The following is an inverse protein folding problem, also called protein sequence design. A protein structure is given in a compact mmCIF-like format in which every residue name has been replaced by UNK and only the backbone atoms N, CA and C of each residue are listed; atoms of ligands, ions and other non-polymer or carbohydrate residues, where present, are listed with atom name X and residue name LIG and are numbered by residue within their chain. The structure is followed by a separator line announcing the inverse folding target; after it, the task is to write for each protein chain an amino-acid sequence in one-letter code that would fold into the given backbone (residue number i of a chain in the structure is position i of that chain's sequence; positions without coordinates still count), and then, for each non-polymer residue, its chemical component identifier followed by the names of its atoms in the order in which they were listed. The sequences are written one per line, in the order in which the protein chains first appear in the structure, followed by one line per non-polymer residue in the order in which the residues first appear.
data_IF_316219610895
#
_entry.id   IF_316219610895
#
_cell.length_a   1.000
_cell.length_b   1.000
_cell.length_c   1.000
_cell.angle_alpha   90.00
_cell.angle_beta   90.00
_cell.angle_gamma   90.00
#
_symmetry.space_group_name_H-M   'P 1'
#
loop_
_entity.id
_entity.type
_entity.pdbx_description
1 polymer ?
#
# COMPACT_ATOMS: atom_id res chain seq x y z
N UNK A 1 0.65 -8.10 11.91
CA UNK A 1 -0.53 -7.34 11.82
C UNK A 1 -1.05 -7.13 10.31
N UNK A 2 -2.35 -6.84 10.03
CA UNK A 2 -2.74 -7.03 8.27
C UNK A 2 -1.93 -5.44 8.08
N UNK A 3 -1.83 -5.53 6.68
CA UNK A 3 -1.03 -4.15 5.94
C UNK A 3 -2.72 -3.01 5.43
N UNK A 4 -2.01 -1.69 5.89
CA UNK A 4 -3.17 -0.46 5.25
C UNK A 4 -3.69 -1.67 3.71
N UNK A 5 -5.08 -0.95 3.70
CA UNK A 5 -5.71 -1.56 2.23
C UNK A 5 -5.40 -3.39 2.23
N UNK A 6 -5.65 -3.86 3.22
CA UNK A 6 -5.81 -5.76 3.61
C UNK A 6 -6.91 -5.52 4.82
N UNK A 7 -7.68 -6.24 4.70
CA UNK A 7 -8.36 -6.54 5.88
C UNK A 7 -7.78 -8.41 6.19
N UNK A 8 -7.94 -8.58 7.75
CA UNK A 8 -7.62 -9.62 8.05
C UNK A 8 -8.04 -10.62 8.50
N UNK A 9 -8.59 -12.12 7.76
CA UNK A 9 -9.67 -12.95 8.18
C UNK A 9 -9.04 -13.56 8.94
N UNK A 10 -9.51 -14.07 10.41
CA UNK A 10 -8.99 -15.22 11.24
C UNK A 10 -9.04 -16.32 10.93
N UNK A 11 -10.67 -16.63 9.89
CA UNK A 11 -11.08 -17.98 9.95
C UNK A 11 -9.93 -18.35 8.53
N UNK A 12 -9.45 -17.77 7.61
CA UNK A 12 -8.32 -18.09 6.34
C UNK A 12 -7.44 -18.16 7.15
N UNK A 13 -6.69 -16.97 7.93
CA UNK A 13 -5.82 -16.41 8.16
C UNK A 13 -4.77 -16.08 6.93
N UNK A 14 -5.66 -15.16 6.44
CA UNK A 14 -5.38 -14.33 5.07
C UNK A 14 -6.08 -12.89 4.87
N UNK A 15 -5.21 -12.53 3.96
CA UNK A 15 -5.58 -10.83 3.84
C UNK A 15 -6.54 -10.79 2.89
N UNK A 16 -7.13 -9.84 3.01
CA UNK A 16 -7.94 -9.83 1.80
C UNK A 16 -8.01 -8.39 1.20
N UNK A 17 -8.36 -8.05 0.22
CA UNK A 17 -8.50 -6.55 -0.55
C UNK A 17 -9.65 -5.85 0.21
N UNK A 18 -9.01 -4.67 1.28
CA UNK A 18 -10.36 -3.99 1.08
C UNK A 18 -10.93 -2.66 0.69
N UNK A 19 -12.10 -3.06 0.35
CA UNK A 19 -12.68 -2.85 -1.14
C UNK A 19 -12.95 -0.92 -0.45
N UNK A 20 -13.44 -0.42 0.68
CA UNK A 20 -12.98 0.88 0.64
C UNK A 20 -11.74 1.57 0.89
N UNK A 21 -10.28 1.10 0.94
CA UNK A 21 -9.36 1.48 1.16
C UNK A 21 -8.40 1.27 -0.03
N UNK A 22 -7.77 -0.13 -0.96
CA UNK A 22 -7.38 -0.33 -1.65
C UNK A 22 -7.43 0.55 -2.83
N UNK A 23 -8.68 1.29 -3.26
CA UNK A 23 -8.75 2.09 -4.94
C UNK A 23 -7.60 3.38 -4.03
N UNK A 24 -7.58 3.67 -3.01
CA UNK A 24 -6.46 5.07 -2.84
C UNK A 24 -5.42 4.42 -2.30
N UNK A 25 -4.91 3.05 -2.24
CA UNK A 25 -4.03 2.70 -2.06
C UNK A 25 -3.31 2.45 -3.55
N UNK A 26 -4.30 1.68 -4.30
CA UNK A 26 -3.83 1.80 -6.13
C UNK A 26 -3.47 3.51 -6.64
N UNK A 27 -4.45 4.31 -6.28
CA UNK A 27 -4.58 5.89 -6.79
C UNK A 27 -2.87 6.58 -6.18
N UNK A 28 -2.36 6.12 -4.84
CA UNK A 28 -1.49 6.70 -4.53
C UNK A 28 -0.15 6.27 -4.93
N UNK A 29 0.07 5.08 -4.82
CA UNK A 29 1.24 4.22 -6.17
C UNK A 29 0.93 4.95 -7.62
N UNK A 30 -0.27 5.34 -8.71
CA UNK A 30 -0.24 5.65 -9.98
C UNK A 30 -0.07 7.24 -9.87
N UNK A 31 0.10 7.63 -8.77
CA UNK A 31 0.27 9.59 -8.78
C UNK A 31 1.82 9.09 -8.37
N UNK A 32 2.26 8.25 -7.67
CA UNK A 32 3.12 8.73 -7.43
C UNK A 32 4.41 7.96 -8.65
N UNK A 33 4.22 7.27 -9.14
CA UNK A 33 4.70 6.51 -10.62
C UNK A 33 4.98 7.44 -11.47
N UNK A 34 3.99 8.76 -11.45
CA UNK A 34 4.23 9.99 -12.39
C UNK A 34 5.70 10.50 -12.29
N UNK A 35 6.14 10.69 -11.09
CA UNK A 35 7.44 11.30 -10.52
C UNK A 35 7.26 13.05 -10.28
N UNK A 36 5.85 13.52 -10.36
CA UNK A 36 5.31 14.56 -10.34
C UNK A 36 5.05 14.76 -8.76
N UNK A 37 5.08 13.39 -7.74
CA UNK A 37 4.57 13.89 -6.61
C UNK A 37 5.38 13.69 -5.81
N UNK A 38 5.66 14.67 -4.45
CA UNK A 38 6.69 14.06 -3.38
C UNK A 38 5.39 13.07 -2.78
N UNK A 39 6.16 12.41 -1.79
CA UNK A 39 5.26 11.94 -0.39
C UNK A 39 4.52 12.76 0.28
N UNK A 40 5.23 13.95 0.83
CA UNK A 40 4.26 14.86 1.32
C UNK A 40 2.90 15.33 0.56
N UNK A 41 2.98 15.59 -0.77
CA UNK A 41 1.79 15.67 -1.70
C UNK A 41 0.94 14.61 -1.93
N UNK A 42 1.39 13.19 -1.80
CA UNK A 42 0.91 12.35 -2.12
C UNK A 42 0.04 12.15 -1.09
N UNK A 43 0.81 12.52 0.24
CA UNK A 43 0.31 12.29 1.54
C UNK A 43 -1.29 13.39 1.49
N UNK A 44 -1.12 14.55 0.97
CA UNK A 44 -1.92 15.69 1.62
C UNK A 44 -3.05 15.00 0.33
N UNK A 45 -3.08 14.23 -0.56
CA UNK A 45 -3.52 14.34 -1.68
C UNK A 45 -4.82 13.29 -0.75
N UNK A 46 -4.09 11.92 -0.56
CA UNK A 46 -4.32 10.71 -0.78
C UNK A 46 -5.70 11.09 0.69
N UNK A 47 -4.66 12.07 1.64
CA UNK A 47 -5.41 12.01 3.22
C UNK A 47 -7.13 12.67 2.88
N UNK A 48 -6.87 13.79 2.24
CA UNK A 48 -7.94 14.57 1.72
C UNK A 48 -9.26 14.12 1.19
N UNK A 49 -8.78 12.66 0.26
CA UNK A 49 -9.73 11.45 -0.53
C UNK A 49 -10.48 10.65 1.20
N UNK A 50 -9.53 11.22 2.26
CA UNK A 50 -10.33 10.35 3.37
C UNK A 50 -9.83 9.07 3.83
N UNK A 51 -8.56 8.61 3.46
CA UNK A 51 -7.58 7.65 3.69
C UNK A 51 -7.30 7.70 5.35
N UNK A 52 -7.68 7.45 6.18
CA UNK A 52 -7.37 7.02 7.49
C UNK A 52 -6.83 5.39 7.54
N UNK A 53 -5.47 5.88 8.73
CA UNK A 53 -5.19 4.28 9.35
C UNK A 53 -6.27 3.32 10.19
N UNK A 54 -5.43 2.52 10.40
CA UNK A 54 -6.44 1.64 11.18
C UNK A 54 -7.37 1.94 12.67
N UNK A 55 -6.56 3.12 12.89
CA UNK A 55 -7.47 3.64 14.37
C UNK A 55 -7.87 4.94 13.91
N UNK A 56 -8.36 5.09 12.77
CA UNK A 56 -9.08 6.73 12.34
C UNK A 56 -8.08 8.19 11.88
N UNK A 57 -6.94 7.70 12.39
CA UNK A 57 -5.91 9.02 12.22
C UNK A 57 -5.70 8.60 10.73
N UNK A 58 -5.02 9.61 10.80
CA UNK A 58 -4.37 10.51 9.21
C UNK A 58 -2.86 9.81 9.51
N UNK A 59 -2.18 9.46 8.16
CA UNK A 59 -1.60 9.08 8.14
C UNK A 59 -0.48 9.96 7.66
N UNK A 60 0.66 9.85 8.01
CA UNK A 60 1.90 10.24 8.25
C UNK A 60 2.56 9.96 7.21
N UNK A 61 3.69 11.04 6.78
CA UNK A 61 4.63 10.60 5.65
C UNK A 61 5.37 9.36 5.25
N UNK A 62 6.03 8.88 6.68
CA UNK A 62 6.77 8.14 6.99
C UNK A 62 5.77 6.69 6.87
N UNK A 63 4.51 6.64 6.90
CA UNK A 63 3.50 5.34 6.74
C UNK A 63 3.58 5.55 4.97
N UNK A 64 3.49 6.49 4.28
CA UNK A 64 3.26 6.50 2.81
C UNK A 64 4.57 5.89 2.51
N UNK A 65 5.90 6.50 2.97
CA UNK A 65 6.89 5.35 2.68
C UNK A 65 7.17 4.34 2.91
N UNK A 66 6.74 4.07 3.80
CA UNK A 66 6.51 2.08 4.46
C UNK A 66 5.31 1.61 3.06
N UNK A 67 4.18 1.81 3.18
CA UNK A 67 2.92 1.68 1.88
C UNK A 67 4.19 1.45 0.79
N UNK A 68 4.50 2.45 0.13
CA UNK A 68 5.35 2.31 -1.22
C UNK A 68 6.62 1.51 -1.43
N UNK A 69 7.08 1.35 0.13
CA UNK A 69 8.27 0.28 -0.14
C UNK A 69 7.54 -1.07 0.39
N UNK A 70 6.56 -1.11 0.30
CA UNK A 70 6.07 -2.93 0.96
C UNK A 70 5.79 -3.59 -0.14
N UNK A 71 6.43 -4.70 -0.16
CA UNK A 71 6.07 -5.78 -1.26
C UNK A 71 5.06 -6.22 -1.14
N UNK A 72 3.91 -6.58 -0.10
CA UNK A 72 2.45 -6.96 -0.23
C UNK A 72 2.05 -6.11 -1.21
N UNK A 73 1.64 -5.17 -1.43
CA UNK A 73 0.94 -4.48 -2.45
C UNK A 73 0.92 -4.91 -3.79
N UNK A 74 2.04 -5.92 -4.03
CA UNK A 74 1.99 -6.59 -5.69
C UNK A 74 2.14 -7.89 -5.44
N UNK A 75 1.43 -8.12 -4.31
CA UNK A 75 1.59 -9.94 -3.74
C UNK A 75 2.81 -10.81 -3.37
N UNK A 76 3.90 -10.00 -2.85
CA UNK A 76 4.96 -10.45 -2.11
C UNK A 76 5.24 -10.08 -0.58
N UNK A 77 5.09 -10.93 0.22
CA UNK A 77 5.14 -11.09 1.43
C UNK A 77 6.79 -11.49 2.24
N UNK A 78 7.35 -10.06 2.87
CA UNK A 78 8.34 -10.64 3.61
C UNK A 78 8.27 -10.28 4.66
N UNK A 79 8.85 -11.84 5.31
CA UNK A 79 9.16 -12.70 6.38
C UNK A 79 10.56 -12.81 6.68
N UNK A 80 11.00 -12.33 7.75
CA UNK A 80 12.27 -13.06 8.50
C UNK A 80 13.69 -12.19 7.09
N UNK A 81 13.19 -11.73 6.75
CA UNK A 81 14.19 -11.59 5.38
C UNK A 81 14.11 -11.75 4.40
N UNK A 82 13.78 -12.83 4.21
CA UNK A 82 13.09 -13.64 3.51
C UNK A 82 11.91 -13.15 2.31
N UNK A 83 11.61 -13.46 0.95
CA UNK A 83 10.38 -13.11 0.54
C UNK A 83 9.36 -14.16 -0.31
N UNK A 84 8.36 -14.05 0.26
CA UNK A 84 7.18 -15.42 -0.13
C UNK A 84 6.27 -15.07 -1.17
N UNK A 85 6.12 -15.60 -1.52
CA UNK A 85 4.92 -15.66 -2.55
C UNK A 85 3.36 -15.93 -1.65
N UNK A 86 2.73 -14.42 -1.65
CA UNK A 86 1.82 -13.98 -0.86
C UNK A 86 0.64 -15.18 -1.53
N UNK A 87 -0.37 -15.86 -0.84
CA UNK A 87 -1.77 -16.16 -0.99
C UNK A 87 -2.93 -15.04 -1.41
N UNK A 88 -2.75 -14.12 -1.07
CA UNK A 88 -3.75 -12.98 -1.09
C UNK A 88 -3.64 -12.41 -2.50
N UNK A 89 -5.03 -11.34 -2.66
CA UNK A 89 -4.61 -10.67 -4.12
C UNK A 89 -4.11 -9.55 -3.99
N UNK A 90 -2.99 -8.89 -4.77
CA UNK A 90 -2.33 -7.93 -4.93
C UNK A 90 -3.30 -6.47 -5.28
N UNK A 91 -3.22 -5.55 -4.45
CA UNK A 91 -3.29 -4.36 -5.38
C UNK A 91 -3.21 -3.51 -6.25
N UNK A 92 -2.06 -4.00 -6.35
CA UNK A 92 -0.91 -2.95 -7.45
C UNK A 92 -0.40 -3.90 -8.12
N UNK A 93 0.08 -4.00 -9.07
CA UNK A 93 0.99 -5.11 -10.38
C UNK A 93 2.43 -4.90 -10.23
N UNK A 94 2.92 -5.64 -10.50
CA UNK A 94 4.89 -5.92 -9.69
C UNK A 94 5.23 -4.33 -10.42
N UNK A 95 4.55 -4.23 -11.95
CA UNK A 95 5.43 -3.11 -12.75
C UNK A 95 5.38 -1.73 -12.18
N UNK A 96 4.18 -1.57 -11.23
CA UNK A 96 3.84 0.00 -10.76
C UNK A 96 4.78 0.33 -9.57
N UNK A 97 4.77 -0.73 -8.76
CA UNK A 97 6.20 -0.75 -7.56
C UNK A 97 7.38 -1.08 -8.12
N UNK A 98 7.78 -1.43 -9.25
CA UNK A 98 9.24 -1.31 -9.54
C UNK A 98 9.13 0.13 -10.48
N UNK A 99 8.45 0.61 -10.97
CA UNK A 99 8.71 2.14 -11.26
C UNK A 99 8.37 3.22 -10.05
N UNK A 100 7.55 2.65 -9.59
CA UNK A 100 7.29 3.81 -7.96
C UNK A 100 8.99 3.31 -7.08
N UNK A 101 9.76 2.48 -7.21
CA UNK A 101 10.74 2.29 -6.45
C UNK A 101 12.23 3.00 -7.24
N UNK A 102 12.18 3.37 -8.73
CA UNK A 102 12.80 4.12 -9.76
C UNK A 102 12.89 5.69 -9.50
N UNK A 103 11.29 5.81 -8.95
CA UNK A 103 11.03 7.72 -9.08
C UNK A 103 11.72 7.63 -7.51
N UNK A 104 11.63 6.72 -6.20
CA UNK A 104 12.11 7.37 -5.14
C UNK A 104 13.22 7.04 -4.77
#
# INVERSE_FOLDING_TARGET
MAPLGYLNNKETKMFYVDKGKSPFIKKAFEAYDTGNYTLKNLRKIINGLGLVGKKGKMLSVSNYQYMLKNKIYYGMIEYNGELYDGKHEPIITKKLFDLCQEVM
#
